data_IF_308691977879
#
_entry.id   IF_308691977879
#
_cell.length_a   1.000
_cell.length_b   1.000
_cell.length_c   1.000
_cell.angle_alpha   90.00
_cell.angle_beta   90.00
_cell.angle_gamma   90.00
#
_symmetry.space_group_name_H-M   'P 1'
#
loop_
_entity.id
_entity.type
_entity.pdbx_description
1 polymer ?
2 polymer ?
3 non-polymer ?
4 water ?
#
# COMPACT_ATOMS: atom_id res chain seq x y z
N UNK A 9 -3.39 -24.50 13.76
CA UNK A 9 -4.45 -24.21 14.73
C UNK A 9 -5.34 -23.07 14.25
N UNK A 10 -4.73 -22.07 13.62
CA UNK A 10 -5.47 -20.95 13.07
C UNK A 10 -6.46 -21.40 12.01
N UNK A 11 -6.01 -22.31 11.14
CA UNK A 11 -6.83 -22.79 10.03
C UNK A 11 -7.98 -23.63 10.54
N UNK A 12 -7.77 -24.30 11.66
CA UNK A 12 -8.78 -25.18 12.24
C UNK A 12 -9.78 -24.40 13.08
N UNK A 13 -9.66 -23.07 13.07
CA UNK A 13 -10.57 -22.22 13.81
C UNK A 13 -11.77 -21.80 12.96
N UNK A 14 -12.83 -21.38 13.62
CA UNK A 14 -14.02 -20.91 12.93
C UNK A 14 -13.94 -19.39 12.76
N UNK A 15 -14.79 -18.84 11.88
CA UNK A 15 -14.82 -17.41 11.66
C UNK A 15 -15.17 -16.67 12.95
N UNK A 16 -16.19 -17.16 13.65
CA UNK A 16 -16.57 -16.59 14.93
C UNK A 16 -15.49 -16.87 15.97
N UNK A 17 -14.89 -18.04 15.88
CA UNK A 17 -13.76 -18.39 16.76
C UNK A 17 -12.54 -17.53 16.41
N UNK A 18 -12.46 -17.10 15.16
CA UNK A 18 -11.38 -16.20 14.74
C UNK A 18 -11.59 -14.80 15.31
N UNK A 19 -12.80 -14.29 15.20
CA UNK A 19 -13.13 -12.97 15.73
C UNK A 19 -12.96 -12.90 17.24
N UNK A 20 -13.47 -13.91 17.94
CA UNK A 20 -13.42 -13.96 19.40
C UNK A 20 -11.98 -13.95 19.92
N UNK A 21 -11.11 -14.69 19.24
CA UNK A 21 -9.70 -14.73 19.62
C UNK A 21 -9.03 -13.39 19.38
N UNK A 22 -9.33 -12.76 18.25
CA UNK A 22 -8.74 -11.47 17.90
C UNK A 22 -9.24 -10.36 18.82
N UNK A 23 -10.54 -10.37 19.11
CA UNK A 23 -11.13 -9.41 20.03
C UNK A 23 -10.47 -9.50 21.41
N UNK A 24 -10.18 -10.72 21.85
CA UNK A 24 -9.59 -10.96 23.16
C UNK A 24 -8.10 -10.62 23.18
N UNK A 25 -7.48 -10.59 22.00
CA UNK A 25 -6.05 -10.37 21.88
C UNK A 25 -5.73 -8.87 21.83
N UNK A 26 -6.77 -8.05 21.73
CA UNK A 26 -6.62 -6.62 21.57
C UNK A 26 -5.72 -5.99 22.63
N UNK A 27 -4.76 -5.16 22.19
CA UNK A 27 -3.96 -4.38 23.12
C UNK A 27 -4.84 -3.31 23.75
N UNK A 28 -4.46 -2.81 24.93
CA UNK A 28 -5.22 -1.77 25.62
C UNK A 28 -4.96 -0.37 25.07
N UNK A 29 -5.86 0.56 25.36
CA UNK A 29 -5.66 1.94 24.96
C UNK A 29 -4.86 2.68 26.02
N UNK A 30 -3.58 2.89 25.74
CA UNK A 30 -2.66 3.44 26.72
C UNK A 30 -2.85 4.95 26.85
N UNK A 31 -2.46 5.49 28.00
CA UNK A 31 -2.51 6.93 28.22
C UNK A 31 -1.13 7.53 27.95
N UNK A 32 -1.08 8.84 27.79
CA UNK A 32 0.19 9.52 27.63
C UNK A 32 0.53 10.30 28.89
N UNK A 33 1.73 10.85 28.92
CA UNK A 33 2.16 11.70 30.02
C UNK A 33 1.24 12.91 30.14
N UNK A 34 0.96 13.31 31.38
CA UNK A 34 -0.09 14.28 31.67
C UNK A 34 0.45 15.70 31.85
N UNK A 40 1.99 23.03 22.59
CA UNK A 40 3.07 22.11 22.23
C UNK A 40 4.14 22.78 21.37
N UNK A 41 5.25 22.06 21.20
CA UNK A 41 6.33 22.51 20.33
C UNK A 41 6.85 21.32 19.52
N UNK A 42 8.00 21.50 18.87
CA UNK A 42 8.59 20.43 18.08
C UNK A 42 8.99 19.25 18.95
N UNK A 43 9.79 19.54 19.98
CA UNK A 43 10.29 18.50 20.88
C UNK A 43 9.18 17.97 21.79
N UNK A 44 8.30 18.87 22.22
CA UNK A 44 7.19 18.52 23.11
C UNK A 44 6.23 17.54 22.44
N UNK A 45 5.96 17.76 21.15
CA UNK A 45 5.05 16.93 20.39
C UNK A 45 5.61 15.52 20.17
N UNK A 46 6.79 15.45 19.58
CA UNK A 46 7.39 14.17 19.23
C UNK A 46 7.83 13.40 20.47
N UNK A 47 8.17 14.13 21.53
CA UNK A 47 8.54 13.52 22.79
C UNK A 47 7.43 12.64 23.34
N UNK A 48 6.22 13.20 23.40
CA UNK A 48 5.07 12.46 23.92
C UNK A 48 4.64 11.33 22.98
N UNK A 49 4.80 11.52 21.68
CA UNK A 49 4.41 10.50 20.72
C UNK A 49 5.38 9.32 20.77
N UNK A 50 6.67 9.63 20.89
CA UNK A 50 7.71 8.61 20.97
C UNK A 50 7.51 7.74 22.21
N UNK A 51 7.28 8.38 23.35
CA UNK A 51 7.03 7.67 24.61
C UNK A 51 5.80 6.78 24.52
N UNK A 52 4.73 7.34 23.97
CA UNK A 52 3.48 6.60 23.80
C UNK A 52 3.68 5.38 22.91
N UNK A 53 4.25 5.60 21.73
CA UNK A 53 4.50 4.53 20.76
C UNK A 53 5.39 3.43 21.35
N UNK A 54 6.43 3.84 22.07
CA UNK A 54 7.34 2.89 22.71
C UNK A 54 6.60 1.93 23.64
N UNK A 55 5.63 2.45 24.38
CA UNK A 55 4.87 1.61 25.30
C UNK A 55 3.85 0.76 24.54
N UNK A 56 3.35 1.29 23.43
CA UNK A 56 2.40 0.54 22.60
C UNK A 56 3.06 -0.66 21.93
N UNK A 57 4.32 -0.51 21.53
CA UNK A 57 5.03 -1.58 20.85
C UNK A 57 5.10 -2.83 21.70
N UNK A 58 5.35 -2.63 22.99
CA UNK A 58 5.45 -3.74 23.92
C UNK A 58 4.13 -4.52 23.99
N UNK A 59 3.02 -3.79 23.93
CA UNK A 59 1.71 -4.44 23.90
C UNK A 59 1.43 -5.09 22.55
N UNK A 60 1.91 -4.47 21.48
CA UNK A 60 1.72 -5.00 20.13
C UNK A 60 2.41 -6.35 19.95
N UNK A 61 3.64 -6.45 20.46
CA UNK A 61 4.41 -7.69 20.39
C UNK A 61 3.64 -8.87 20.98
N UNK A 62 3.06 -8.68 22.15
CA UNK A 62 2.27 -9.74 22.77
C UNK A 62 0.95 -9.95 22.04
N UNK A 63 0.39 -8.86 21.51
CA UNK A 63 -0.79 -8.95 20.66
C UNK A 63 -0.52 -9.81 19.42
N UNK A 64 0.66 -9.62 18.82
CA UNK A 64 1.02 -10.38 17.63
C UNK A 64 1.18 -11.86 17.96
N UNK A 65 1.71 -12.16 19.14
CA UNK A 65 1.87 -13.55 19.57
C UNK A 65 0.52 -14.18 19.88
N UNK A 66 -0.49 -13.35 20.09
CA UNK A 66 -1.84 -13.83 20.35
C UNK A 66 -2.66 -13.93 19.06
N UNK A 67 -2.04 -13.58 17.94
CA UNK A 67 -2.67 -13.66 16.63
C UNK A 67 -2.49 -15.06 16.05
N UNK A 68 -3.60 -15.70 15.67
CA UNK A 68 -3.60 -17.09 15.15
C UNK A 68 -2.75 -17.27 13.90
N UNK A 69 -1.79 -18.19 13.98
CA UNK A 69 -0.90 -18.47 12.86
C UNK A 69 0.44 -17.77 12.97
N UNK A 70 0.50 -16.73 13.79
CA UNK A 70 1.73 -15.95 13.95
C UNK A 70 2.74 -16.70 14.82
N UNK A 71 2.25 -17.49 15.76
CA UNK A 71 3.10 -18.25 16.66
C UNK A 71 3.79 -19.40 15.92
N UNK A 72 3.13 -19.90 14.89
CA UNK A 72 3.63 -21.02 14.10
C UNK A 72 4.85 -20.62 13.27
N UNK A 73 5.00 -19.31 13.08
CA UNK A 73 6.10 -18.79 12.26
C UNK A 73 7.42 -18.86 13.00
N UNK A 74 8.51 -18.89 12.24
CA UNK A 74 9.86 -18.87 12.79
C UNK A 74 10.07 -17.54 13.53
N UNK A 75 10.96 -17.54 14.53
CA UNK A 75 11.25 -16.32 15.28
C UNK A 75 11.74 -15.21 14.36
N UNK A 76 12.60 -15.55 13.40
CA UNK A 76 13.07 -14.58 12.42
C UNK A 76 11.92 -13.98 11.63
N UNK A 77 11.02 -14.85 11.15
CA UNK A 77 9.88 -14.40 10.37
C UNK A 77 8.92 -13.56 11.20
N UNK A 78 8.78 -13.89 12.48
CA UNK A 78 7.97 -13.09 13.37
C UNK A 78 8.58 -11.71 13.49
N UNK A 79 9.90 -11.68 13.65
CA UNK A 79 10.65 -10.42 13.78
C UNK A 79 10.49 -9.56 12.52
N UNK A 80 10.70 -10.17 11.37
CA UNK A 80 10.62 -9.47 10.10
C UNK A 80 9.24 -8.85 9.87
N UNK A 81 8.19 -9.59 10.20
CA UNK A 81 6.83 -9.09 10.02
C UNK A 81 6.53 -7.90 10.92
N UNK A 82 6.97 -7.99 12.18
CA UNK A 82 6.77 -6.89 13.10
C UNK A 82 7.57 -5.65 12.70
N UNK A 83 8.83 -5.85 12.31
CA UNK A 83 9.68 -4.75 11.85
C UNK A 83 9.09 -4.03 10.65
N UNK A 84 8.38 -4.78 9.81
CA UNK A 84 7.80 -4.21 8.60
C UNK A 84 6.55 -3.39 8.87
N UNK A 85 5.63 -3.92 9.67
CA UNK A 85 4.29 -3.35 9.80
C UNK A 85 4.03 -2.57 11.10
N UNK A 86 5.03 -2.43 11.95
CA UNK A 86 4.80 -1.86 13.28
C UNK A 86 4.18 -0.46 13.24
N UNK A 87 4.60 0.36 12.28
CA UNK A 87 4.05 1.71 12.20
C UNK A 87 2.66 1.67 11.57
N UNK A 88 2.45 0.77 10.61
CA UNK A 88 1.13 0.61 10.00
C UNK A 88 0.11 0.27 11.08
N UNK A 89 0.48 -0.66 11.96
CA UNK A 89 -0.39 -1.15 13.02
C UNK A 89 -0.69 -0.06 14.06
N UNK A 90 0.33 0.70 14.44
CA UNK A 90 0.11 1.86 15.30
C UNK A 90 -0.81 2.87 14.63
N UNK A 91 -0.62 3.08 13.32
CA UNK A 91 -1.40 4.09 12.61
C UNK A 91 -2.86 3.66 12.44
N UNK A 92 -3.10 2.42 12.04
CA UNK A 92 -4.48 1.96 11.88
C UNK A 92 -5.18 1.93 13.25
N UNK A 93 -4.42 1.69 14.31
CA UNK A 93 -4.94 1.81 15.65
C UNK A 93 -5.40 3.24 15.93
N UNK A 94 -4.47 4.19 15.76
CA UNK A 94 -4.76 5.61 15.89
C UNK A 94 -5.99 6.04 15.09
N UNK A 95 -6.01 5.64 13.82
CA UNK A 95 -7.10 5.93 12.91
C UNK A 95 -8.44 5.43 13.46
N UNK A 96 -8.44 4.20 13.96
CA UNK A 96 -9.63 3.60 14.51
C UNK A 96 -10.10 4.29 15.81
N UNK A 97 -9.15 4.67 16.67
CA UNK A 97 -9.50 5.37 17.91
C UNK A 97 -10.08 6.76 17.63
N UNK A 98 -9.62 7.37 16.55
CA UNK A 98 -9.98 8.75 16.25
C UNK A 98 -11.25 8.82 15.42
N UNK A 99 -11.91 7.67 15.28
CA UNK A 99 -13.05 7.53 14.37
C UNK A 99 -14.24 8.38 14.80
N UNK A 100 -14.58 8.32 16.09
CA UNK A 100 -15.70 9.10 16.60
C UNK A 100 -15.25 10.48 17.09
N UNK A 101 -14.08 10.91 16.62
CA UNK A 101 -13.59 12.27 16.89
C UNK A 101 -13.13 12.94 15.60
N UNK A 102 -14.08 13.30 14.72
CA UNK A 102 -13.79 13.84 13.39
C UNK A 102 -12.92 15.10 13.43
N UNK A 103 -11.92 15.17 12.55
CA UNK A 103 -11.03 16.31 12.49
C UNK A 103 -10.00 16.32 13.59
N UNK A 104 -10.02 15.30 14.43
CA UNK A 104 -9.07 15.19 15.54
C UNK A 104 -8.45 13.80 15.61
N UNK A 105 -7.20 13.73 16.05
CA UNK A 105 -6.52 12.46 16.25
C UNK A 105 -6.47 12.10 17.73
N UNK A 106 -7.01 10.94 18.08
CA UNK A 106 -6.98 10.47 19.47
C UNK A 106 -5.81 9.51 19.66
N UNK A 107 -4.62 10.07 19.86
CA UNK A 107 -3.45 9.25 20.15
C UNK A 107 -3.64 8.53 21.47
N UNK A 108 -4.18 9.25 22.45
CA UNK A 108 -4.46 8.71 23.76
C UNK A 108 -5.72 9.37 24.29
N UNK A 109 -6.41 8.72 25.24
CA UNK A 109 -7.62 9.34 25.80
C UNK A 109 -7.35 10.71 26.41
N UNK A 110 -6.12 10.93 26.87
CA UNK A 110 -5.74 12.22 27.44
C UNK A 110 -4.86 13.03 26.48
N UNK A 111 -4.91 12.68 25.20
CA UNK A 111 -4.13 13.38 24.18
C UNK A 111 -4.87 13.40 22.85
N UNK A 112 -5.75 14.39 22.68
CA UNK A 112 -6.49 14.57 21.45
C UNK A 112 -5.90 15.73 20.65
N UNK A 113 -5.46 15.45 19.42
CA UNK A 113 -4.78 16.46 18.61
C UNK A 113 -5.48 16.74 17.28
N UNK A 114 -5.38 17.99 16.81
CA UNK A 114 -5.94 18.37 15.52
C UNK A 114 -4.84 18.76 14.54
N UNK A 115 -5.24 19.13 13.32
CA UNK A 115 -4.29 19.43 12.25
C UNK A 115 -3.41 20.63 12.59
N UNK A 116 -3.99 21.61 13.27
CA UNK A 116 -3.27 22.82 13.64
C UNK A 116 -2.08 22.54 14.56
N UNK A 117 -2.19 21.48 15.38
CA UNK A 117 -1.11 21.10 16.27
C UNK A 117 -0.02 20.35 15.51
N UNK A 118 -0.37 19.84 14.34
CA UNK A 118 0.59 19.16 13.49
C UNK A 118 1.63 20.09 12.91
N UNK A 119 1.35 21.40 12.94
CA UNK A 119 2.28 22.39 12.40
C UNK A 119 3.43 22.67 13.36
N UNK A 120 3.36 22.06 14.54
CA UNK A 120 4.44 22.18 15.52
C UNK A 120 5.68 21.43 15.06
N UNK A 121 5.46 20.38 14.26
CA UNK A 121 6.56 19.60 13.70
C UNK A 121 6.53 19.66 12.18
N UNK A 122 7.67 20.01 11.58
CA UNK A 122 7.77 20.18 10.13
C UNK A 122 7.45 18.89 9.37
N UNK A 123 6.52 19.00 8.41
CA UNK A 123 6.18 17.89 7.55
C UNK A 123 5.25 16.87 8.18
N UNK A 124 4.67 17.19 9.32
CA UNK A 124 3.77 16.28 10.00
C UNK A 124 2.31 16.59 9.71
N UNK A 125 2.06 17.81 9.24
CA UNK A 125 0.71 18.23 8.86
C UNK A 125 0.20 17.40 7.68
N UNK A 126 1.10 17.02 6.78
CA UNK A 126 0.72 16.20 5.64
C UNK A 126 0.28 14.81 6.10
N UNK A 127 1.08 14.20 6.99
CA UNK A 127 0.76 12.88 7.52
C UNK A 127 -0.46 12.91 8.44
N UNK A 128 -0.69 14.05 9.08
CA UNK A 128 -1.89 14.22 9.90
C UNK A 128 -3.16 14.18 9.06
N UNK A 129 -3.18 14.93 7.95
CA UNK A 129 -4.35 14.99 7.10
C UNK A 129 -4.68 13.64 6.47
N UNK A 130 -3.63 12.88 6.14
CA UNK A 130 -3.81 11.55 5.59
C UNK A 130 -4.45 10.63 6.62
N UNK A 131 -4.05 10.78 7.88
CA UNK A 131 -4.61 9.99 8.97
C UNK A 131 -6.06 10.39 9.25
N UNK A 132 -6.32 11.69 9.28
CA UNK A 132 -7.67 12.21 9.47
C UNK A 132 -8.59 11.75 8.34
N UNK A 133 -8.07 11.71 7.12
CA UNK A 133 -8.84 11.27 5.96
C UNK A 133 -9.17 9.79 6.06
N UNK A 134 -8.21 8.98 6.52
CA UNK A 134 -8.42 7.56 6.68
C UNK A 134 -9.47 7.28 7.76
N UNK A 135 -9.33 7.99 8.88
CA UNK A 135 -10.29 7.88 9.98
C UNK A 135 -11.68 8.28 9.51
N UNK A 136 -11.74 9.33 8.71
CA UNK A 136 -13.01 9.81 8.17
C UNK A 136 -13.66 8.75 7.28
N UNK A 137 -12.84 8.06 6.50
CA UNK A 137 -13.34 7.05 5.57
C UNK A 137 -13.87 5.81 6.31
N UNK A 138 -13.22 5.46 7.42
CA UNK A 138 -13.71 4.37 8.26
C UNK A 138 -15.07 4.69 8.84
N UNK A 139 -15.23 5.92 9.30
CA UNK A 139 -16.49 6.37 9.88
C UNK A 139 -17.59 6.40 8.83
N UNK A 140 -17.26 6.87 7.63
CA UNK A 140 -18.24 6.94 6.55
C UNK A 140 -18.61 5.55 6.04
N UNK A 141 -17.69 4.60 6.17
CA UNK A 141 -17.95 3.22 5.79
C UNK A 141 -18.65 2.47 6.92
N UNK A 142 -18.70 3.09 8.08
CA UNK A 142 -19.27 2.48 9.28
C UNK A 142 -18.52 1.19 9.61
N UNK A 143 -17.20 1.31 9.68
CA UNK A 143 -16.33 0.19 10.01
C UNK A 143 -16.63 -0.38 11.39
N UNK A 144 -16.76 -1.70 11.46
CA UNK A 144 -17.03 -2.38 12.73
C UNK A 144 -15.74 -2.81 13.42
N UNK A 145 -15.79 -2.97 14.74
CA UNK A 145 -14.64 -3.40 15.51
C UNK A 145 -14.13 -4.77 15.12
N UNK A 146 -15.06 -5.64 14.72
CA UNK A 146 -14.72 -7.00 14.31
C UNK A 146 -13.96 -7.00 12.98
N UNK A 147 -14.23 -5.99 12.17
CA UNK A 147 -13.54 -5.83 10.89
C UNK A 147 -12.15 -5.23 11.10
N UNK A 148 -12.08 -4.24 11.98
CA UNK A 148 -10.82 -3.57 12.32
C UNK A 148 -9.74 -4.53 12.82
N UNK A 149 -10.11 -5.45 13.70
CA UNK A 149 -9.14 -6.41 14.24
C UNK A 149 -8.68 -7.39 13.16
N UNK A 150 -9.54 -7.59 12.15
CA UNK A 150 -9.19 -8.43 11.01
C UNK A 150 -8.18 -7.73 10.10
N UNK A 151 -8.41 -6.44 9.87
CA UNK A 151 -7.55 -5.63 9.01
C UNK A 151 -6.13 -5.49 9.57
N UNK A 152 -6.01 -5.25 10.87
CA UNK A 152 -4.70 -5.07 11.49
C UNK A 152 -3.95 -6.40 11.49
N UNK A 153 -4.68 -7.49 11.66
CA UNK A 153 -4.12 -8.82 11.56
C UNK A 153 -3.57 -9.06 10.15
N UNK A 154 -4.32 -8.61 9.16
CA UNK A 154 -3.88 -8.73 7.77
C UNK A 154 -2.60 -7.93 7.52
N UNK A 155 -2.57 -6.69 8.01
CA UNK A 155 -1.38 -5.84 7.88
C UNK A 155 -0.14 -6.51 8.47
N UNK A 156 -0.33 -7.20 9.59
CA UNK A 156 0.76 -7.88 10.27
C UNK A 156 1.37 -8.99 9.41
N UNK A 157 0.49 -9.79 8.81
CA UNK A 157 0.92 -11.00 8.11
C UNK A 157 1.28 -10.73 6.65
N UNK A 158 0.63 -9.74 6.05
CA UNK A 158 0.81 -9.47 4.64
C UNK A 158 1.98 -8.57 4.30
N UNK A 159 2.18 -7.52 5.10
CA UNK A 159 3.10 -6.43 4.74
C UNK A 159 4.54 -6.86 4.48
N UNK A 160 4.97 -7.97 5.06
CA UNK A 160 6.35 -8.41 4.89
C UNK A 160 6.51 -9.87 4.53
N UNK A 161 5.51 -10.45 3.87
CA UNK A 161 5.58 -11.86 3.52
C UNK A 161 6.27 -12.06 2.16
N UNK A 162 6.25 -11.01 1.34
CA UNK A 162 6.82 -11.09 -0.01
C UNK A 162 8.32 -10.84 -0.02
N UNK A 163 8.76 -9.90 0.81
CA UNK A 163 10.18 -9.59 0.92
C UNK A 163 10.91 -10.70 1.66
N UNK A 176 3.69 -18.61 2.61
CA UNK A 176 2.92 -19.78 2.19
C UNK A 176 1.90 -20.18 3.26
N UNK A 177 2.39 -20.48 4.45
CA UNK A 177 1.52 -20.72 5.61
C UNK A 177 0.74 -19.45 5.94
N UNK A 178 1.42 -18.32 5.76
CA UNK A 178 0.82 -17.02 6.00
C UNK A 178 -0.37 -16.77 5.08
N UNK A 179 -0.21 -17.14 3.81
CA UNK A 179 -1.28 -16.97 2.83
C UNK A 179 -2.49 -17.84 3.17
N UNK A 180 -2.24 -18.98 3.78
CA UNK A 180 -3.32 -19.85 4.23
C UNK A 180 -4.08 -19.17 5.37
N UNK A 181 -3.38 -18.37 6.17
CA UNK A 181 -4.01 -17.64 7.26
C UNK A 181 -4.67 -16.36 6.73
N UNK A 182 -4.01 -15.69 5.79
CA UNK A 182 -4.58 -14.52 5.14
C UNK A 182 -5.92 -14.83 4.48
N UNK A 183 -6.02 -16.01 3.87
CA UNK A 183 -7.27 -16.44 3.24
C UNK A 183 -8.35 -16.71 4.30
N UNK A 184 -7.93 -17.11 5.49
CA UNK A 184 -8.85 -17.37 6.60
C UNK A 184 -9.46 -16.09 7.14
N UNK A 185 -8.65 -15.03 7.24
CA UNK A 185 -9.13 -13.73 7.68
C UNK A 185 -10.06 -13.12 6.64
N UNK A 186 -9.83 -13.45 5.37
CA UNK A 186 -10.72 -13.01 4.29
C UNK A 186 -12.09 -13.66 4.45
N UNK A 187 -12.09 -14.96 4.68
CA UNK A 187 -13.32 -15.70 4.95
C UNK A 187 -14.02 -15.14 6.19
N UNK A 188 -13.22 -14.74 7.18
CA UNK A 188 -13.77 -14.18 8.42
C UNK A 188 -14.43 -12.83 8.14
N UNK A 189 -13.73 -11.97 7.41
CA UNK A 189 -14.28 -10.68 7.00
C UNK A 189 -15.59 -10.83 6.22
N UNK A 190 -15.61 -11.76 5.27
CA UNK A 190 -16.82 -12.04 4.51
C UNK A 190 -17.93 -12.55 5.43
N UNK A 191 -17.57 -13.44 6.35
CA UNK A 191 -18.52 -13.98 7.32
C UNK A 191 -19.15 -12.86 8.14
N UNK A 192 -18.35 -11.86 8.49
CA UNK A 192 -18.87 -10.69 9.21
C UNK A 192 -19.87 -9.94 8.34
N UNK A 193 -19.59 -9.86 7.05
CA UNK A 193 -20.48 -9.19 6.12
C UNK A 193 -21.62 -10.12 5.70
N UNK A 194 -21.42 -11.42 5.85
CA UNK A 194 -22.50 -12.38 5.64
C UNK A 194 -23.58 -12.14 6.70
N UNK A 195 -23.13 -11.80 7.91
CA UNK A 195 -24.02 -11.26 8.92
C UNK A 195 -24.32 -9.80 8.60
N UNK A 196 -25.21 -9.19 9.36
CA UNK A 196 -25.62 -7.80 9.15
C UNK A 196 -26.36 -7.59 7.81
N UNK A 197 -26.64 -8.69 7.12
CA UNK A 197 -27.47 -8.67 5.93
C UNK A 197 -26.90 -7.93 4.73
N UNK A 198 -25.68 -8.24 4.35
CA UNK A 198 -25.06 -7.62 3.18
C UNK A 198 -25.15 -8.55 1.97
N UNK A 199 -25.55 -8.00 0.83
CA UNK A 199 -25.62 -8.74 -0.42
C UNK A 199 -24.23 -9.22 -0.84
N UNK A 200 -24.16 -10.33 -1.56
CA UNK A 200 -22.89 -10.83 -2.10
C UNK A 200 -22.14 -9.74 -2.86
N UNK A 201 -22.87 -8.98 -3.66
CA UNK A 201 -22.28 -7.84 -4.37
C UNK A 201 -21.74 -6.84 -3.36
N UNK A 202 -22.52 -6.55 -2.32
CA UNK A 202 -22.11 -5.62 -1.28
C UNK A 202 -20.96 -6.18 -0.45
N UNK A 203 -20.82 -7.50 -0.43
CA UNK A 203 -19.76 -8.15 0.34
C UNK A 203 -18.39 -7.97 -0.29
N UNK A 204 -18.29 -8.30 -1.58
CA UNK A 204 -17.04 -8.19 -2.31
C UNK A 204 -16.60 -6.74 -2.37
N UNK A 205 -17.56 -5.86 -2.64
CA UNK A 205 -17.28 -4.43 -2.81
C UNK A 205 -16.74 -3.82 -1.52
N UNK A 206 -17.40 -4.11 -0.40
CA UNK A 206 -16.93 -3.60 0.88
C UNK A 206 -15.59 -4.21 1.26
N UNK A 207 -15.41 -5.49 0.92
CA UNK A 207 -14.13 -6.17 1.11
C UNK A 207 -13.03 -5.46 0.33
N UNK A 208 -13.32 -5.14 -0.93
CA UNK A 208 -12.36 -4.44 -1.77
C UNK A 208 -12.03 -3.06 -1.20
N UNK A 209 -13.06 -2.34 -0.76
CA UNK A 209 -12.88 -1.01 -0.19
C UNK A 209 -12.00 -1.03 1.05
N UNK A 210 -12.21 -2.01 1.92
CA UNK A 210 -11.42 -2.11 3.15
C UNK A 210 -9.95 -2.40 2.85
N UNK A 211 -9.70 -3.27 1.87
CA UNK A 211 -8.35 -3.68 1.54
C UNK A 211 -7.59 -2.60 0.76
N UNK A 212 -8.32 -1.76 0.05
CA UNK A 212 -7.69 -0.63 -0.64
C UNK A 212 -7.23 0.44 0.33
N UNK A 213 -7.88 0.52 1.49
CA UNK A 213 -7.47 1.45 2.53
C UNK A 213 -6.08 1.08 3.06
N UNK A 214 -5.83 -0.24 3.15
CA UNK A 214 -4.54 -0.76 3.62
C UNK A 214 -3.38 -0.22 2.78
N UNK A 215 -3.63 -0.01 1.50
CA UNK A 215 -2.64 0.58 0.61
C UNK A 215 -2.27 1.98 1.09
N UNK A 216 -3.27 2.74 1.52
CA UNK A 216 -3.03 4.08 2.02
C UNK A 216 -2.33 4.08 3.37
N UNK A 217 -2.65 3.09 4.21
CA UNK A 217 -1.99 2.97 5.51
C UNK A 217 -0.52 2.65 5.28
N UNK A 218 -0.23 1.89 4.23
CA UNK A 218 1.16 1.61 3.84
C UNK A 218 1.92 2.88 3.49
N UNK A 219 1.26 3.74 2.73
CA UNK A 219 1.82 5.02 2.28
C UNK A 219 2.13 5.93 3.47
N UNK A 220 1.16 6.09 4.36
CA UNK A 220 1.34 6.93 5.54
C UNK A 220 2.48 6.42 6.41
N UNK A 221 2.62 5.10 6.49
CA UNK A 221 3.69 4.49 7.26
C UNK A 221 5.06 4.83 6.70
N UNK A 222 5.23 4.66 5.40
CA UNK A 222 6.50 4.96 4.74
C UNK A 222 6.88 6.43 4.89
N UNK A 223 5.90 7.31 4.68
CA UNK A 223 6.12 8.73 4.83
C UNK A 223 6.34 9.09 6.29
N UNK A 224 5.73 8.32 7.19
CA UNK A 224 5.96 8.50 8.61
C UNK A 224 7.35 8.02 8.99
N UNK A 225 7.73 6.87 8.43
CA UNK A 225 9.03 6.26 8.70
C UNK A 225 10.19 7.15 8.30
N UNK A 226 10.05 7.83 7.17
CA UNK A 226 11.12 8.68 6.67
C UNK A 226 11.24 9.94 7.52
N UNK A 227 10.12 10.35 8.12
CA UNK A 227 10.14 11.51 9.00
C UNK A 227 10.78 11.16 10.35
N UNK A 228 10.58 9.92 10.80
CA UNK A 228 11.21 9.45 12.03
C UNK A 228 12.72 9.35 11.86
N UNK A 229 13.17 8.91 10.69
CA UNK A 229 14.60 8.81 10.42
C UNK A 229 15.20 10.19 10.23
N UNK A 230 14.36 11.13 9.81
CA UNK A 230 14.76 12.52 9.71
C UNK A 230 14.98 13.10 11.11
N UNK A 231 14.23 12.58 12.08
CA UNK A 231 14.30 13.05 13.45
C UNK A 231 15.46 12.39 14.21
N UNK A 232 15.76 11.14 13.83
CA UNK A 232 16.87 10.39 14.42
C UNK A 232 18.23 11.07 14.16
N UNK A 233 18.45 11.50 12.92
CA UNK A 233 19.70 12.15 12.56
C UNK A 233 19.80 13.56 13.14
N UNK A 234 18.73 14.33 12.96
CA UNK A 234 18.67 15.69 13.47
C UNK A 234 18.30 15.71 14.95
N UNK A 235 18.88 14.76 15.70
CA UNK A 235 18.72 14.57 17.14
C UNK A 235 17.71 15.46 17.85
N UNK A 237 14.22 14.73 19.19
CA UNK A 237 13.96 13.98 20.41
C UNK A 237 14.70 12.64 20.36
N UNK A 238 15.25 12.21 21.50
CA UNK A 238 15.89 10.89 21.59
C UNK A 238 14.87 9.74 21.55
N UNK A 239 15.10 8.78 20.66
CA UNK A 239 14.22 7.63 20.53
C UNK A 239 14.63 6.53 21.50
N UNK A 240 13.71 5.62 21.77
CA UNK A 240 14.01 4.47 22.64
C UNK A 240 14.81 3.43 21.85
N UNK A 241 15.53 2.59 22.59
CA UNK A 241 16.32 1.52 21.98
C UNK A 241 15.45 0.60 21.13
N UNK A 242 14.26 0.31 21.62
CA UNK A 242 13.32 -0.55 20.90
C UNK A 242 12.86 0.12 19.59
N UNK A 243 12.48 1.38 19.68
CA UNK A 243 12.02 2.14 18.51
C UNK A 243 13.15 2.36 17.53
N UNK A 244 14.36 2.49 18.05
CA UNK A 244 15.54 2.73 17.22
C UNK A 244 15.89 1.49 16.41
N UNK A 245 15.55 0.32 16.95
CA UNK A 245 15.82 -0.94 16.27
C UNK A 245 14.75 -1.28 15.26
N UNK A 246 13.52 -0.85 15.52
CA UNK A 246 12.43 -1.02 14.56
C UNK A 246 12.62 -0.07 13.38
N UNK A 247 13.35 1.01 13.64
CA UNK A 247 13.59 2.04 12.64
C UNK A 247 14.74 1.68 11.70
N UNK A 248 15.76 1.02 12.24
CA UNK A 248 16.92 0.63 11.44
C UNK A 248 16.59 -0.51 10.48
N UNK A 249 15.47 -1.18 10.72
CA UNK A 249 15.04 -2.26 9.84
C UNK A 249 14.48 -1.71 8.54
N UNK A 250 14.23 -0.40 8.49
CA UNK A 250 13.75 0.25 7.28
C UNK A 250 14.85 1.06 6.60
N UNK A 251 15.97 1.25 7.30
CA UNK A 251 17.10 2.00 6.75
C UNK A 251 18.09 1.06 6.07
N UNK B 11 -19.61 4.86 -16.50
CA UNK B 11 -19.68 3.49 -16.00
C UNK B 11 -21.09 2.91 -16.14
N UNK B 12 -21.71 3.15 -17.30
CA UNK B 12 -22.91 2.43 -17.68
C UNK B 12 -22.50 1.33 -18.64
N UNK B 13 -21.65 0.43 -18.16
CA UNK B 13 -21.04 -0.59 -19.03
C UNK B 13 -20.82 -1.89 -18.29
N UNK B 14 -21.16 -3.00 -18.95
CA UNK B 14 -21.01 -4.32 -18.33
C UNK B 14 -19.53 -4.62 -18.09
N UNK B 15 -19.28 -5.65 -17.28
CA UNK B 15 -17.91 -6.02 -16.94
C UNK B 15 -17.15 -6.48 -18.18
N UNK B 16 -17.84 -7.15 -19.10
CA UNK B 16 -17.23 -7.59 -20.35
C UNK B 16 -16.83 -6.38 -21.19
N UNK B 17 -17.68 -5.37 -21.22
CA UNK B 17 -17.38 -4.12 -21.91
C UNK B 17 -16.32 -3.33 -21.14
N UNK B 18 -16.32 -3.50 -19.82
CA UNK B 18 -15.31 -2.90 -18.97
C UNK B 18 -13.92 -3.44 -19.30
N UNK B 19 -13.81 -4.76 -19.31
CA UNK B 19 -12.54 -5.44 -19.60
C UNK B 19 -12.00 -5.07 -20.96
N UNK B 20 -12.84 -5.19 -21.98
CA UNK B 20 -12.45 -4.90 -23.35
C UNK B 20 -11.94 -3.47 -23.52
N UNK B 21 -12.61 -2.52 -22.85
CA UNK B 21 -12.18 -1.13 -22.92
C UNK B 21 -10.79 -0.96 -22.32
N UNK B 22 -10.53 -1.63 -21.20
CA UNK B 22 -9.23 -1.55 -20.56
C UNK B 22 -8.16 -2.26 -21.40
N UNK B 23 -8.55 -3.35 -22.05
CA UNK B 23 -7.64 -4.07 -22.92
C UNK B 23 -7.23 -3.23 -24.13
N UNK B 24 -8.20 -2.58 -24.76
CA UNK B 24 -7.94 -1.73 -25.92
C UNK B 24 -7.10 -0.51 -25.56
N UNK B 25 -7.20 -0.07 -24.31
CA UNK B 25 -6.51 1.13 -23.85
C UNK B 25 -5.06 0.85 -23.50
N UNK B 26 -4.70 -0.43 -23.49
CA UNK B 26 -3.37 -0.86 -23.07
C UNK B 26 -2.25 -0.21 -23.86
N UNK B 27 -1.28 0.39 -23.16
CA UNK B 27 -0.10 0.97 -23.80
C UNK B 27 0.79 -0.13 -24.36
N UNK B 28 1.61 0.20 -25.38
CA UNK B 28 2.52 -0.80 -25.93
C UNK B 28 3.73 -1.05 -25.03
N UNK B 29 4.50 -2.09 -25.35
CA UNK B 29 5.75 -2.35 -24.65
C UNK B 29 6.89 -1.67 -25.40
N UNK B 30 7.35 -0.56 -24.85
CA UNK B 30 8.40 0.23 -25.50
C UNK B 30 9.76 -0.46 -25.39
N UNK B 31 10.71 0.00 -26.20
CA UNK B 31 12.07 -0.51 -26.17
C UNK B 31 13.00 0.49 -25.49
N UNK B 32 14.16 0.01 -25.04
CA UNK B 32 15.17 0.87 -24.45
C UNK B 32 16.30 1.11 -25.45
N UNK B 33 17.27 1.94 -25.06
CA UNK B 33 18.42 2.23 -25.91
C UNK B 33 19.62 1.36 -25.51
N UNK B 34 19.34 0.29 -24.78
CA UNK B 34 20.38 -0.60 -24.27
C UNK B 34 21.11 -1.35 -25.40
N UNK B 35 22.42 -1.38 -25.29
CA UNK B 35 23.26 -2.11 -26.22
C UNK B 35 24.13 -3.10 -25.45
N UNK B 36 23.98 -4.41 -25.75
CA UNK B 36 24.74 -5.49 -25.11
C UNK B 36 26.26 -5.29 -25.17
N UNK B 37 26.74 -4.66 -26.24
CA UNK B 37 28.17 -4.39 -26.37
C UNK B 37 28.67 -3.46 -25.28
N UNK B 38 27.76 -2.66 -24.72
CA UNK B 38 28.13 -1.75 -23.65
C UNK B 38 27.46 -2.16 -22.33
N UNK B 39 28.27 -2.31 -21.27
CA UNK B 39 27.67 -2.57 -19.97
C UNK B 39 27.43 -1.27 -19.20
N UNK B 43 24.90 3.76 -12.82
CA UNK B 43 24.76 5.09 -13.41
C UNK B 43 24.29 4.97 -14.85
N UNK B 44 25.01 4.17 -15.64
CA UNK B 44 24.67 3.93 -17.03
C UNK B 44 23.32 3.24 -17.16
N UNK B 45 23.04 2.34 -16.23
CA UNK B 45 21.79 1.58 -16.24
C UNK B 45 20.61 2.43 -15.82
N UNK B 46 20.86 3.35 -14.89
CA UNK B 46 19.80 4.24 -14.41
C UNK B 46 19.42 5.24 -15.49
N UNK B 47 20.36 5.56 -16.36
CA UNK B 47 20.11 6.44 -17.48
C UNK B 47 19.12 5.83 -18.45
N UNK B 48 19.32 4.54 -18.75
CA UNK B 48 18.44 3.80 -19.65
C UNK B 48 17.02 3.71 -19.11
N UNK B 49 16.88 3.36 -17.84
CA UNK B 49 15.59 3.20 -17.20
C UNK B 49 14.84 4.51 -17.13
N UNK B 50 15.57 5.60 -16.92
CA UNK B 50 14.97 6.93 -16.83
C UNK B 50 14.37 7.35 -18.18
N UNK B 51 15.16 7.20 -19.24
CA UNK B 51 14.69 7.50 -20.60
C UNK B 51 13.55 6.58 -21.01
N UNK B 52 13.61 5.33 -20.56
CA UNK B 52 12.54 4.37 -20.79
C UNK B 52 11.25 4.82 -20.08
N UNK B 53 11.37 5.15 -18.79
CA UNK B 53 10.21 5.54 -18.02
C UNK B 53 9.62 6.85 -18.52
N UNK B 54 10.49 7.75 -18.98
CA UNK B 54 10.05 9.03 -19.50
C UNK B 54 9.18 8.88 -20.75
N UNK B 55 9.47 7.88 -21.57
CA UNK B 55 8.66 7.63 -22.76
C UNK B 55 7.43 6.81 -22.38
N UNK B 56 7.54 6.00 -21.33
CA UNK B 56 6.41 5.22 -20.86
C UNK B 56 5.34 6.11 -20.27
N UNK B 57 5.76 7.20 -19.64
CA UNK B 57 4.85 8.17 -19.05
C UNK B 57 3.90 8.75 -20.07
N UNK B 58 4.43 9.11 -21.23
CA UNK B 58 3.63 9.76 -22.26
C UNK B 58 2.51 8.84 -22.73
N UNK B 59 2.77 7.54 -22.72
CA UNK B 59 1.76 6.56 -23.07
C UNK B 59 0.77 6.33 -21.93
N UNK B 60 1.26 6.41 -20.70
CA UNK B 60 0.42 6.22 -19.51
C UNK B 60 -0.61 7.34 -19.38
N UNK B 61 -0.16 8.56 -19.67
CA UNK B 61 -1.04 9.74 -19.61
C UNK B 61 -2.22 9.58 -20.56
N UNK B 62 -1.95 9.11 -21.77
CA UNK B 62 -3.00 8.91 -22.76
C UNK B 62 -3.77 7.63 -22.49
N UNK B 63 -3.12 6.68 -21.83
CA UNK B 63 -3.81 5.48 -21.35
C UNK B 63 -4.83 5.83 -20.26
N UNK B 64 -4.42 6.70 -19.34
CA UNK B 64 -5.29 7.08 -18.23
C UNK B 64 -6.58 7.73 -18.72
N UNK B 65 -6.48 8.44 -19.84
CA UNK B 65 -7.65 9.10 -20.42
C UNK B 65 -8.69 8.09 -20.88
N UNK B 66 -8.22 6.92 -21.29
CA UNK B 66 -9.10 5.88 -21.83
C UNK B 66 -9.59 4.93 -20.74
N UNK B 67 -9.26 5.25 -19.49
CA UNK B 67 -9.78 4.49 -18.35
C UNK B 67 -11.15 5.06 -17.97
N UNK B 68 -12.18 4.20 -17.93
CA UNK B 68 -13.57 4.61 -17.65
C UNK B 68 -13.71 5.38 -16.35
N UNK B 69 -14.17 6.63 -16.45
CA UNK B 69 -14.40 7.46 -15.29
C UNK B 69 -13.31 8.49 -15.01
N UNK B 70 -12.12 8.24 -15.53
CA UNK B 70 -10.97 9.10 -15.27
C UNK B 70 -11.10 10.48 -15.89
N UNK B 71 -11.62 10.54 -17.12
CA UNK B 71 -11.72 11.80 -17.84
C UNK B 71 -12.92 12.62 -17.36
N UNK B 72 -13.80 11.97 -16.60
CA UNK B 72 -14.95 12.66 -16.02
C UNK B 72 -14.51 13.61 -14.90
N UNK B 73 -13.30 13.40 -14.41
CA UNK B 73 -12.76 14.19 -13.31
C UNK B 73 -12.15 15.49 -13.83
N UNK B 74 -11.90 16.42 -12.93
CA UNK B 74 -11.28 17.70 -13.28
C UNK B 74 -9.82 17.51 -13.65
N UNK B 75 -9.21 18.53 -14.25
CA UNK B 75 -7.81 18.45 -14.67
C UNK B 75 -6.88 18.37 -13.47
N UNK B 76 -7.17 19.15 -12.43
CA UNK B 76 -6.34 19.18 -11.23
C UNK B 76 -6.35 17.83 -10.49
N UNK B 77 -7.46 17.11 -10.57
CA UNK B 77 -7.58 15.81 -9.90
C UNK B 77 -6.85 14.72 -10.66
N UNK B 78 -6.95 14.77 -11.98
CA UNK B 78 -6.25 13.83 -12.85
C UNK B 78 -4.74 13.96 -12.67
N UNK B 79 -4.28 15.21 -12.56
CA UNK B 79 -2.87 15.50 -12.35
C UNK B 79 -2.34 14.84 -11.07
N UNK B 80 -3.07 15.03 -9.97
CA UNK B 80 -2.69 14.45 -8.69
C UNK B 80 -2.69 12.93 -8.73
N UNK B 81 -3.75 12.33 -9.26
CA UNK B 81 -3.85 10.87 -9.35
C UNK B 81 -2.69 10.25 -10.11
N UNK B 82 -2.22 10.93 -11.16
CA UNK B 82 -1.07 10.44 -11.90
C UNK B 82 0.22 10.72 -11.14
N UNK B 83 0.34 11.92 -10.58
CA UNK B 83 1.54 12.31 -9.84
C UNK B 83 1.84 11.32 -8.71
N UNK B 84 0.78 10.81 -8.08
CA UNK B 84 0.93 9.92 -6.94
C UNK B 84 1.05 8.43 -7.33
N UNK B 85 0.58 8.08 -8.52
CA UNK B 85 0.56 6.66 -8.90
C UNK B 85 1.44 6.26 -10.08
N UNK B 86 2.14 7.22 -10.70
CA UNK B 86 2.86 6.93 -11.94
C UNK B 86 3.91 5.82 -11.82
N UNK B 87 4.58 5.75 -10.69
CA UNK B 87 5.61 4.73 -10.49
C UNK B 87 4.97 3.38 -10.16
N UNK B 88 3.83 3.40 -9.46
CA UNK B 88 3.10 2.18 -9.15
C UNK B 88 2.65 1.51 -10.45
N UNK B 89 2.09 2.31 -11.36
CA UNK B 89 1.60 1.81 -12.64
C UNK B 89 2.76 1.32 -13.52
N UNK B 90 3.86 2.05 -13.52
CA UNK B 90 5.08 1.57 -14.15
C UNK B 90 5.56 0.25 -13.52
N UNK B 91 5.62 0.20 -12.19
CA UNK B 91 6.16 -0.99 -11.53
C UNK B 91 5.29 -2.23 -11.71
N UNK B 92 3.98 -2.06 -11.68
CA UNK B 92 3.10 -3.21 -11.87
C UNK B 92 3.15 -3.66 -13.31
N UNK B 93 3.40 -2.72 -14.22
CA UNK B 93 3.60 -3.03 -15.63
C UNK B 93 4.85 -3.85 -15.79
N UNK B 94 5.92 -3.43 -15.12
CA UNK B 94 7.19 -4.17 -15.12
C UNK B 94 7.03 -5.58 -14.59
N UNK B 95 6.36 -5.70 -13.44
CA UNK B 95 6.12 -6.99 -12.79
C UNK B 95 5.33 -7.94 -13.68
N UNK B 96 4.34 -7.39 -14.38
CA UNK B 96 3.53 -8.16 -15.32
C UNK B 96 4.33 -8.67 -16.52
N UNK B 97 5.21 -7.84 -17.07
CA UNK B 97 6.01 -8.25 -18.23
C UNK B 97 7.01 -9.34 -17.85
N UNK B 98 7.46 -9.31 -16.61
CA UNK B 98 8.53 -10.20 -16.15
C UNK B 98 7.97 -11.45 -15.50
N UNK B 99 6.65 -11.58 -15.56
CA UNK B 99 5.91 -12.67 -14.92
C UNK B 99 6.37 -14.05 -15.36
N UNK B 100 6.72 -14.18 -16.64
CA UNK B 100 7.15 -15.46 -17.21
C UNK B 100 8.66 -15.51 -17.39
N UNK B 101 9.37 -14.64 -16.68
CA UNK B 101 10.83 -14.63 -16.70
C UNK B 101 11.38 -14.71 -15.28
N UNK B 102 11.40 -15.93 -14.72
CA UNK B 102 11.83 -16.18 -13.33
C UNK B 102 13.22 -15.62 -13.02
N UNK B 103 13.32 -14.89 -11.91
CA UNK B 103 14.59 -14.35 -11.46
C UNK B 103 15.09 -13.20 -12.32
N UNK B 104 14.22 -12.69 -13.19
CA UNK B 104 14.60 -11.62 -14.09
C UNK B 104 13.52 -10.55 -14.19
N UNK B 105 13.94 -9.32 -14.42
CA UNK B 105 13.02 -8.22 -14.66
C UNK B 105 13.09 -7.79 -16.11
N UNK B 106 11.93 -7.74 -16.78
CA UNK B 106 11.87 -7.35 -18.18
C UNK B 106 11.42 -5.90 -18.32
N UNK B 107 12.37 -4.97 -18.29
CA UNK B 107 12.06 -3.56 -18.50
C UNK B 107 11.70 -3.32 -19.94
N UNK B 108 12.22 -4.18 -20.81
CA UNK B 108 11.98 -4.09 -22.25
C UNK B 108 12.37 -5.41 -22.89
N UNK B 109 11.84 -5.70 -24.09
CA UNK B 109 12.20 -6.94 -24.79
C UNK B 109 13.70 -7.09 -24.98
N UNK B 110 14.38 -5.96 -25.17
CA UNK B 110 15.83 -5.97 -25.35
C UNK B 110 16.57 -5.69 -24.04
N UNK B 111 15.81 -5.44 -22.97
CA UNK B 111 16.40 -5.16 -21.66
C UNK B 111 15.86 -6.10 -20.59
N UNK B 112 16.47 -7.29 -20.49
CA UNK B 112 16.11 -8.26 -19.47
C UNK B 112 17.19 -8.29 -18.40
N UNK B 113 16.85 -7.89 -17.18
CA UNK B 113 17.88 -7.71 -16.15
C UNK B 113 17.89 -8.75 -15.03
N UNK B 114 19.03 -8.82 -14.35
CA UNK B 114 19.34 -9.90 -13.42
C UNK B 114 19.45 -9.40 -11.99
N UNK B 115 19.40 -10.32 -11.03
CA UNK B 115 19.73 -10.01 -9.64
C UNK B 115 21.25 -10.05 -9.47
N UNK B 116 21.93 -9.19 -10.21
CA UNK B 116 23.37 -9.07 -10.18
C UNK B 116 23.78 -7.77 -10.84
N UNK B 117 22.96 -7.32 -11.79
CA UNK B 117 23.14 -6.03 -12.43
C UNK B 117 22.36 -4.96 -11.68
N UNK B 118 21.61 -5.38 -10.66
CA UNK B 118 20.90 -4.45 -9.81
C UNK B 118 21.87 -3.71 -8.90
N UNK B 119 23.03 -4.30 -8.65
CA UNK B 119 24.04 -3.71 -7.80
C UNK B 119 24.85 -2.65 -8.54
N UNK B 120 24.67 -2.59 -9.86
CA UNK B 120 25.32 -1.57 -10.69
C UNK B 120 24.81 -0.18 -10.32
N UNK B 121 23.67 -0.14 -9.64
CA UNK B 121 23.16 1.08 -9.00
C UNK B 121 23.00 0.82 -7.50
N UNK B 122 23.55 1.72 -6.68
CA UNK B 122 23.55 1.52 -5.24
C UNK B 122 22.17 1.69 -4.62
N UNK B 123 21.74 0.69 -3.86
CA UNK B 123 20.47 0.74 -3.17
C UNK B 123 19.31 0.22 -4.01
N UNK B 124 19.57 -0.15 -5.25
CA UNK B 124 18.53 -0.64 -6.14
C UNK B 124 18.29 -2.13 -5.95
N UNK B 125 19.28 -2.83 -5.42
CA UNK B 125 19.21 -4.28 -5.22
C UNK B 125 18.01 -4.65 -4.32
N UNK B 126 17.69 -3.79 -3.35
CA UNK B 126 16.55 -4.05 -2.48
C UNK B 126 15.23 -3.97 -3.23
N UNK B 127 15.11 -2.97 -4.11
CA UNK B 127 13.89 -2.77 -4.89
C UNK B 127 13.65 -3.93 -5.87
N UNK B 128 14.73 -4.39 -6.49
CA UNK B 128 14.69 -5.51 -7.43
C UNK B 128 14.13 -6.76 -6.79
N UNK B 129 14.59 -7.02 -5.56
CA UNK B 129 14.12 -8.16 -4.77
C UNK B 129 12.61 -8.19 -4.67
N UNK B 130 12.03 -7.08 -4.26
CA UNK B 130 10.59 -6.99 -4.05
C UNK B 130 9.85 -7.09 -5.36
N UNK B 131 10.42 -6.49 -6.41
CA UNK B 131 9.85 -6.59 -7.74
C UNK B 131 9.84 -8.03 -8.22
N UNK B 132 10.97 -8.72 -8.05
CA UNK B 132 11.07 -10.14 -8.40
C UNK B 132 10.08 -10.98 -7.60
N UNK B 133 9.93 -10.65 -6.32
CA UNK B 133 9.02 -11.37 -5.44
C UNK B 133 7.58 -11.17 -5.87
N UNK B 134 7.28 -9.96 -6.35
CA UNK B 134 5.97 -9.61 -6.84
C UNK B 134 5.67 -10.37 -8.14
N UNK B 135 6.67 -10.42 -9.01
CA UNK B 135 6.57 -11.17 -10.25
C UNK B 135 6.36 -12.66 -9.98
N UNK B 136 7.02 -13.16 -8.94
CA UNK B 136 6.90 -14.57 -8.58
C UNK B 136 5.53 -14.86 -8.00
N UNK B 137 4.89 -13.82 -7.46
CA UNK B 137 3.57 -13.94 -6.86
C UNK B 137 2.48 -13.99 -7.92
N UNK B 138 2.62 -13.15 -8.94
CA UNK B 138 1.73 -13.19 -10.10
C UNK B 138 1.82 -14.54 -10.80
N UNK B 139 3.03 -15.09 -10.86
CA UNK B 139 3.27 -16.37 -11.52
C UNK B 139 2.58 -17.51 -10.79
N UNK B 140 2.78 -17.56 -9.46
CA UNK B 140 2.19 -18.60 -8.64
C UNK B 140 0.67 -18.52 -8.62
N UNK B 141 0.14 -17.30 -8.69
CA UNK B 141 -1.30 -17.08 -8.70
C UNK B 141 -1.90 -17.29 -10.08
N UNK B 142 -1.03 -17.41 -11.10
CA UNK B 142 -1.46 -17.53 -12.48
C UNK B 142 -2.36 -16.36 -12.86
N UNK B 143 -1.83 -15.15 -12.68
CA UNK B 143 -2.58 -13.92 -12.94
C UNK B 143 -2.94 -13.79 -14.42
N UNK B 144 -4.18 -13.42 -14.70
CA UNK B 144 -4.63 -13.21 -16.06
C UNK B 144 -4.53 -11.75 -16.45
N UNK B 145 -4.44 -11.49 -17.75
CA UNK B 145 -4.31 -10.13 -18.26
C UNK B 145 -5.52 -9.28 -17.95
N UNK B 146 -6.69 -9.91 -17.98
CA UNK B 146 -7.94 -9.21 -17.68
C UNK B 146 -7.94 -8.72 -16.23
N UNK B 147 -7.22 -9.41 -15.35
CA UNK B 147 -7.13 -9.04 -13.95
C UNK B 147 -6.07 -7.96 -13.73
N UNK B 148 -4.98 -8.08 -14.47
CA UNK B 148 -3.90 -7.10 -14.43
C UNK B 148 -4.37 -5.71 -14.88
N UNK B 149 -5.11 -5.64 -15.98
CA UNK B 149 -5.59 -4.35 -16.49
C UNK B 149 -6.58 -3.72 -15.51
N UNK B 150 -7.26 -4.55 -14.75
CA UNK B 150 -8.16 -4.09 -13.69
C UNK B 150 -7.38 -3.52 -12.51
N UNK B 151 -6.37 -4.25 -12.06
CA UNK B 151 -5.52 -3.83 -10.94
C UNK B 151 -4.81 -2.53 -11.26
N UNK B 152 -4.37 -2.40 -12.51
CA UNK B 152 -3.67 -1.21 -12.96
C UNK B 152 -4.59 0.01 -12.84
N UNK B 153 -5.82 -0.15 -13.29
CA UNK B 153 -6.78 0.94 -13.27
C UNK B 153 -7.23 1.27 -11.85
N UNK B 154 -7.23 0.26 -10.97
CA UNK B 154 -7.53 0.47 -9.56
C UNK B 154 -6.48 1.37 -8.92
N UNK B 155 -5.21 1.03 -9.14
CA UNK B 155 -4.09 1.83 -8.63
C UNK B 155 -4.19 3.29 -9.07
N UNK B 156 -4.49 3.51 -10.34
CA UNK B 156 -4.64 4.86 -10.87
C UNK B 156 -5.68 5.64 -10.09
N UNK B 157 -6.80 4.99 -9.80
CA UNK B 157 -7.94 5.64 -9.17
C UNK B 157 -7.89 5.64 -7.64
N UNK B 158 -7.05 4.78 -7.07
CA UNK B 158 -7.01 4.60 -5.62
C UNK B 158 -5.81 5.24 -4.93
N UNK B 159 -4.67 5.29 -5.60
CA UNK B 159 -3.44 5.76 -4.99
C UNK B 159 -3.50 7.22 -4.53
N UNK B 160 -4.46 7.96 -5.08
CA UNK B 160 -4.70 9.32 -4.65
C UNK B 160 -5.90 9.41 -3.73
N UNK B 161 -6.93 10.12 -4.16
CA UNK B 161 -8.19 10.26 -3.41
C UNK B 161 -7.99 10.80 -1.99
N UNK B 162 -7.39 9.98 -1.13
CA UNK B 162 -7.22 10.34 0.28
C UNK B 162 -6.00 11.23 0.50
N UNK B 163 -5.35 11.64 -0.58
CA UNK B 163 -4.27 12.60 -0.51
C UNK B 163 -4.78 13.97 -0.96
N UNK B 164 -6.07 14.04 -1.27
CA UNK B 164 -6.72 15.31 -1.64
C UNK B 164 -6.89 16.21 -0.41
N UNK B 171 -16.02 24.82 -3.25
CA UNK B 171 -16.65 23.60 -3.73
C UNK B 171 -16.15 22.38 -2.96
N UNK B 172 -16.89 21.28 -3.03
CA UNK B 172 -16.56 20.08 -2.26
C UNK B 172 -16.70 18.78 -3.05
N UNK B 173 -15.90 18.66 -4.11
CA UNK B 173 -15.68 17.41 -4.85
C UNK B 173 -16.87 16.50 -5.09
N UNK B 174 -17.22 15.72 -4.07
CA UNK B 174 -18.04 14.51 -4.17
C UNK B 174 -17.26 13.44 -4.92
N UNK B 175 -16.33 12.81 -4.22
CA UNK B 175 -15.46 11.78 -4.78
C UNK B 175 -16.14 10.41 -4.83
N UNK B 176 -17.45 10.39 -4.63
CA UNK B 176 -18.20 9.14 -4.66
C UNK B 176 -18.19 8.53 -6.06
N UNK B 177 -17.93 9.37 -7.06
CA UNK B 177 -17.84 8.90 -8.43
C UNK B 177 -16.66 7.95 -8.60
N UNK B 178 -15.53 8.29 -7.99
CA UNK B 178 -14.34 7.45 -8.04
C UNK B 178 -14.60 6.11 -7.36
N UNK B 179 -15.23 6.16 -6.20
CA UNK B 179 -15.60 4.94 -5.48
C UNK B 179 -16.66 4.15 -6.25
N UNK B 180 -17.51 4.85 -6.98
CA UNK B 180 -18.52 4.21 -7.82
C UNK B 180 -17.86 3.41 -8.94
N UNK B 181 -16.81 3.98 -9.53
CA UNK B 181 -16.05 3.30 -10.58
C UNK B 181 -15.21 2.18 -9.97
N UNK B 182 -14.65 2.46 -8.79
CA UNK B 182 -13.87 1.47 -8.06
C UNK B 182 -14.70 0.24 -7.70
N UNK B 183 -15.95 0.46 -7.31
CA UNK B 183 -16.86 -0.63 -7.02
C UNK B 183 -17.24 -1.38 -8.30
N UNK B 184 -17.26 -0.66 -9.43
CA UNK B 184 -17.55 -1.29 -10.72
C UNK B 184 -16.38 -2.17 -11.16
N UNK B 185 -15.16 -1.74 -10.85
CA UNK B 185 -13.97 -2.53 -11.20
C UNK B 185 -13.90 -3.77 -10.33
N UNK B 186 -14.45 -3.66 -9.13
CA UNK B 186 -14.52 -4.80 -8.23
C UNK B 186 -15.46 -5.86 -8.78
N UNK B 187 -16.67 -5.45 -9.16
CA UNK B 187 -17.63 -6.38 -9.74
C UNK B 187 -17.07 -7.03 -11.01
N UNK B 188 -16.25 -6.28 -11.75
CA UNK B 188 -15.62 -6.78 -12.98
C UNK B 188 -14.67 -7.93 -12.68
N UNK B 189 -13.79 -7.72 -11.70
CA UNK B 189 -12.90 -8.78 -11.22
C UNK B 189 -13.67 -10.03 -10.75
N UNK B 190 -14.72 -9.82 -9.96
CA UNK B 190 -15.55 -10.94 -9.50
C UNK B 190 -16.17 -11.68 -10.68
N UNK B 191 -16.59 -10.92 -11.70
CA UNK B 191 -17.19 -11.51 -12.89
C UNK B 191 -16.20 -12.37 -13.66
N UNK B 192 -14.95 -11.91 -13.69
CA UNK B 192 -13.88 -12.65 -14.35
C UNK B 192 -13.61 -13.99 -13.68
N UNK B 193 -13.52 -13.97 -12.35
CA UNK B 193 -13.18 -15.18 -11.61
C UNK B 193 -14.29 -16.20 -11.66
N UNK B 194 -15.53 -15.72 -11.61
CA UNK B 194 -16.71 -16.57 -11.68
C UNK B 194 -16.75 -17.35 -12.99
N UNK B 195 -16.34 -16.71 -14.09
CA UNK B 195 -16.34 -17.35 -15.40
C UNK B 195 -15.17 -18.32 -15.52
N UNK B 196 -14.18 -18.16 -14.65
CA UNK B 196 -13.00 -19.02 -14.65
C UNK B 196 -13.25 -20.31 -13.88
N UNK B 197 -14.43 -20.41 -13.26
CA UNK B 197 -14.82 -21.61 -12.55
C UNK B 197 -14.61 -21.56 -11.04
N UNK B 198 -14.15 -20.42 -10.55
CA UNK B 198 -13.86 -20.26 -9.13
C UNK B 198 -15.13 -20.22 -8.29
N UNK B 199 -15.13 -20.94 -7.17
CA UNK B 199 -16.28 -20.92 -6.27
C UNK B 199 -16.37 -19.57 -5.56
N UNK B 200 -17.51 -19.32 -4.93
CA UNK B 200 -17.75 -18.06 -4.23
C UNK B 200 -16.66 -17.77 -3.20
N UNK B 201 -16.21 -18.81 -2.51
CA UNK B 201 -15.15 -18.68 -1.54
C UNK B 201 -13.82 -18.33 -2.19
N UNK B 202 -13.50 -19.03 -3.27
CA UNK B 202 -12.25 -18.81 -3.98
C UNK B 202 -12.18 -17.43 -4.60
N UNK B 203 -13.35 -16.88 -4.93
CA UNK B 203 -13.40 -15.56 -5.55
C UNK B 203 -12.95 -14.46 -4.59
N UNK B 204 -13.46 -14.49 -3.35
CA UNK B 204 -13.12 -13.47 -2.36
C UNK B 204 -11.66 -13.58 -1.97
N UNK B 205 -11.16 -14.80 -1.87
CA UNK B 205 -9.78 -15.05 -1.52
C UNK B 205 -8.85 -14.45 -2.57
N UNK B 206 -9.10 -14.79 -3.84
CA UNK B 206 -8.28 -14.28 -4.93
C UNK B 206 -8.41 -12.76 -5.02
N UNK B 207 -9.64 -12.27 -4.89
CA UNK B 207 -9.90 -10.83 -4.81
C UNK B 207 -9.01 -10.17 -3.76
N UNK B 208 -9.03 -10.75 -2.56
CA UNK B 208 -8.23 -10.25 -1.44
C UNK B 208 -6.74 -10.34 -1.75
N UNK B 209 -6.30 -11.52 -2.19
CA UNK B 209 -4.90 -11.75 -2.52
C UNK B 209 -4.40 -10.75 -3.56
N UNK B 210 -5.23 -10.48 -4.57
CA UNK B 210 -4.86 -9.52 -5.61
C UNK B 210 -4.72 -8.11 -5.06
N UNK B 211 -5.64 -7.70 -4.21
CA UNK B 211 -5.63 -6.32 -3.70
C UNK B 211 -4.58 -6.13 -2.60
N UNK B 212 -4.17 -7.22 -1.95
CA UNK B 212 -3.08 -7.18 -0.99
C UNK B 212 -1.74 -6.94 -1.71
N UNK B 213 -1.69 -7.24 -3.00
CA UNK B 213 -0.50 -6.98 -3.81
C UNK B 213 -0.29 -5.48 -3.94
N UNK B 214 -1.39 -4.75 -4.07
CA UNK B 214 -1.36 -3.31 -4.25
C UNK B 214 -0.75 -2.65 -3.02
N UNK B 215 -0.88 -3.32 -1.88
CA UNK B 215 -0.21 -2.89 -0.65
C UNK B 215 1.18 -3.50 -0.58
N UNK B 216 1.89 -3.42 -1.69
CA UNK B 216 3.27 -3.84 -1.80
C UNK B 216 3.88 -3.05 -2.93
N UNK B 217 3.09 -2.92 -3.99
CA UNK B 217 3.42 -2.05 -5.09
C UNK B 217 3.52 -0.62 -4.55
N UNK B 218 2.63 -0.24 -3.65
CA UNK B 218 2.72 1.05 -2.97
C UNK B 218 4.06 1.18 -2.25
N UNK B 219 4.43 0.12 -1.55
CA UNK B 219 5.66 0.11 -0.77
C UNK B 219 6.88 0.25 -1.66
N UNK B 220 6.93 -0.60 -2.69
CA UNK B 220 8.01 -0.56 -3.67
C UNK B 220 8.10 0.81 -4.34
N UNK B 221 6.94 1.41 -4.62
CA UNK B 221 6.89 2.74 -5.22
C UNK B 221 7.48 3.80 -4.28
N UNK B 222 7.07 3.77 -3.02
CA UNK B 222 7.56 4.70 -2.01
C UNK B 222 9.07 4.60 -1.84
N UNK B 223 9.56 3.38 -1.68
CA UNK B 223 10.99 3.12 -1.57
C UNK B 223 11.69 3.61 -2.83
N UNK B 224 11.18 3.20 -3.98
CA UNK B 224 11.72 3.63 -5.26
C UNK B 224 11.73 5.15 -5.42
N UNK B 225 10.58 5.76 -5.16
CA UNK B 225 10.42 7.21 -5.27
C UNK B 225 11.50 7.97 -4.49
N UNK B 226 11.80 7.47 -3.29
CA UNK B 226 12.79 8.11 -2.43
C UNK B 226 14.21 7.90 -2.94
N UNK B 227 14.41 6.84 -3.73
CA UNK B 227 15.70 6.59 -4.34
C UNK B 227 15.93 7.57 -5.50
N UNK B 228 14.86 7.94 -6.17
CA UNK B 228 14.95 8.87 -7.30
C UNK B 228 15.19 10.29 -6.81
N UNK B 229 14.64 10.62 -5.65
CA UNK B 229 14.83 11.94 -5.03
C UNK B 229 16.26 12.09 -4.52
N UNK B 230 16.91 10.96 -4.25
CA UNK B 230 18.29 10.93 -3.80
C UNK B 230 19.24 11.25 -4.95
N UNK B 231 18.93 10.69 -6.12
CA UNK B 231 19.79 10.86 -7.30
C UNK B 231 19.67 12.26 -7.90
N UNK B 232 18.52 12.90 -7.65
CA UNK B 232 18.31 14.27 -8.11
C UNK B 232 19.32 15.22 -7.46
N UNK B 233 19.71 14.91 -6.22
CA UNK B 233 20.70 15.70 -5.51
C UNK B 233 22.12 15.24 -5.84
N UNK B 234 22.26 14.55 -6.98
CA UNK B 234 23.53 14.01 -7.43
C UNK B 234 24.13 13.07 -6.39
N UNK B 236 23.98 13.03 -10.43
CA UNK B 236 24.61 12.21 -11.47
C UNK B 236 23.63 11.21 -12.08
N UNK B 237 22.48 11.71 -12.49
CA UNK B 237 21.47 10.93 -13.21
C UNK B 237 20.37 11.86 -13.68
N UNK B 238 20.70 12.79 -14.60
CA UNK B 238 19.82 13.91 -14.92
C UNK B 238 18.44 13.47 -15.44
N UNK B 239 17.41 13.64 -14.61
CA UNK B 239 16.07 13.22 -14.97
C UNK B 239 15.44 14.13 -16.02
N UNK B 240 14.50 13.58 -16.77
CA UNK B 240 13.79 14.34 -17.80
C UNK B 240 12.91 15.41 -17.18
N UNK B 241 12.42 16.33 -18.02
CA UNK B 241 11.65 17.46 -17.53
C UNK B 241 10.29 17.05 -16.97
N UNK B 242 9.78 15.91 -17.44
CA UNK B 242 8.50 15.41 -16.96
C UNK B 242 8.66 14.67 -15.65
N UNK B 243 9.71 13.84 -15.55
CA UNK B 243 9.95 13.05 -14.35
C UNK B 243 10.26 13.91 -13.13
N UNK B 244 10.83 15.10 -13.36
CA UNK B 244 11.15 16.02 -12.27
C UNK B 244 9.88 16.58 -11.63
N UNK B 245 8.86 16.80 -12.45
CA UNK B 245 7.59 17.33 -11.97
C UNK B 245 6.76 16.24 -11.30
N UNK B 246 6.93 15.01 -11.76
CA UNK B 246 6.25 13.87 -11.16
C UNK B 246 6.91 13.49 -9.84
N UNK B 247 8.15 13.94 -9.68
CA UNK B 247 8.95 13.61 -8.51
C UNK B 247 8.77 14.65 -7.41
N UNK B 248 8.71 15.92 -7.80
CA UNK B 248 8.56 17.01 -6.85
C UNK B 248 7.19 16.98 -6.17
N UNK B 249 6.25 16.28 -6.79
CA UNK B 249 4.90 16.14 -6.22
C UNK B 249 4.91 15.19 -5.03
N UNK B 250 6.03 14.52 -4.80
CA UNK B 250 6.17 13.59 -3.68
C UNK B 250 7.12 14.13 -2.61
N UNK B 251 7.22 15.45 -2.50
CA UNK B 251 8.09 16.08 -1.51
C UNK B 251 7.46 17.35 -0.95
N UNK C 3 18.97 -8.04 19.07
CA UNK C 3 17.71 -7.33 18.91
C UNK C 3 16.82 -7.49 20.14
N UNK C 4 16.28 -6.37 20.63
CA UNK C 4 15.38 -6.36 21.76
C UNK C 4 14.08 -7.09 21.43
N UNK C 5 13.67 -6.98 20.17
CA UNK C 5 12.47 -7.62 19.67
C UNK C 5 12.52 -9.14 19.85
N UNK C 6 13.73 -9.69 19.72
CA UNK C 6 13.96 -11.12 19.94
C UNK C 6 13.49 -11.53 21.32
N UNK C 7 14.00 -10.83 22.33
CA UNK C 7 13.69 -11.13 23.72
C UNK C 7 12.20 -10.93 24.01
N UNK C 8 11.64 -9.85 23.47
CA UNK C 8 10.26 -9.50 23.75
C UNK C 8 9.27 -10.44 23.06
N UNK C 9 9.73 -11.12 22.01
CA UNK C 9 8.88 -12.05 21.27
C UNK C 9 8.84 -13.44 21.89
N UNK C 10 9.57 -13.63 22.98
CA UNK C 10 9.53 -14.90 23.71
C UNK C 10 9.29 -14.67 25.21
N UNK C 11 8.29 -13.83 25.50
CA UNK C 11 7.89 -13.57 26.87
C UNK C 11 7.07 -14.73 27.43
N UNK D 3 2.86 23.27 -16.04
CA UNK D 3 3.41 21.92 -15.87
C UNK D 3 3.14 21.05 -17.09
N UNK D 4 4.08 20.17 -17.41
CA UNK D 4 3.99 19.30 -18.58
C UNK D 4 2.81 18.32 -18.46
N UNK D 5 2.64 17.75 -17.28
CA UNK D 5 1.55 16.81 -17.03
C UNK D 5 0.18 17.42 -17.33
N UNK D 6 0.02 18.70 -17.00
CA UNK D 6 -1.24 19.40 -17.26
C UNK D 6 -1.44 19.61 -18.76
N UNK D 7 -0.34 19.85 -19.46
CA UNK D 7 -0.37 20.10 -20.89
C UNK D 7 -0.66 18.83 -21.68
N UNK D 8 0.01 17.74 -21.32
CA UNK D 8 -0.15 16.47 -22.02
C UNK D 8 -1.54 15.90 -21.77
N UNK D 9 -2.11 16.21 -20.62
CA UNK D 9 -3.49 15.83 -20.33
C UNK D 9 -4.47 16.72 -21.09
N UNK D 10 -4.07 17.96 -21.35
CA UNK D 10 -4.90 18.91 -22.09
C UNK D 10 -4.81 18.67 -23.60
N UNK D 11 -3.71 18.06 -24.03
CA UNK D 11 -3.48 17.80 -25.45
C UNK D 11 -4.40 16.69 -25.97
#
# INVERSE_FOLDING_TARGET
>A
IKRSKKNSLALSLTADQMVSALLDAEPPILYSEYDPTRPFSEASMMGLLTNLADRELVHMINWAKRVPGFVDLTLHDQVHLLECAWLEILMIGLVWRSMEHPGKLLFAPNLLLDRNQGKCVEGMVEIFDMLLATSSRFRMMNLQGEEFVCLKSIILLNSGVYTFLSSTLKSLEEKDHIHRVLDKITDTLIHLMAKAGLTLQQQHQRLAQLLLILSHIRHMSNKGMEHLYSMKCKNVVPLSDLLLEMLDAHRLHAPTS
>B
IKRSKKNSLALSLTADQMVSALLDAEPPILYSEYDPTRPFSEASMMGLLTNLADRELVHMINWAKRVPGFVDLTLHDQVHLLECAWLEILMIGLVWRSMEHPGKLLFAPNLLLDRNQGKCVEGMVEIFDMLLATSSRFRMMNLQGEEFVCLKSIILLNSGVYTFLSSTLKSLEEKDHIHRVLDKITDTLIHLMAKAGLTLQQQHQRLAQLLLILSHIRHMSNKGMEHLYSMKCKNVVPLSDLLLEMLDAHRLHAPTS
>C
KHKILHRLLQDSSS
>D
KHKILHRLLQDSSS
#
